data_IF_922944679780
#
_entry.id   IF_922944679780
#
_cell.length_a   1.000
_cell.length_b   1.000
_cell.length_c   1.000
_cell.angle_alpha   90.00
_cell.angle_beta   90.00
_cell.angle_gamma   90.00
#
_symmetry.space_group_name_H-M   'P 1'
#
loop_
_entity.id
_entity.type
_entity.pdbx_description
1 polymer ?
#
# COMPACT_ATOMS: atom_id res chain seq x y z
N UNK A 1 -26.65 -1.33 -1.98
CA UNK A 1 -26.24 -1.10 -0.40
C UNK A 1 -25.04 -0.98 -0.59
N UNK A 2 -24.58 0.29 -0.38
CA UNK A 2 -23.03 0.25 -0.05
C UNK A 2 -22.52 -0.72 1.28
N UNK A 3 -21.45 -1.05 0.42
CA UNK A 3 -20.82 -2.55 1.41
C UNK A 3 -20.20 -1.94 2.75
N UNK A 4 -20.21 -3.01 3.40
CA UNK A 4 -19.60 -2.32 4.90
C UNK A 4 -18.12 -2.12 4.92
N UNK A 5 -17.16 -1.62 5.44
CA UNK A 5 -15.96 -1.73 5.70
C UNK A 5 -15.25 -2.49 5.97
N UNK A 6 -14.52 -3.13 5.48
CA UNK A 6 -13.89 -4.69 6.04
C UNK A 6 -12.58 -4.42 7.08
N UNK A 7 -12.61 -5.06 7.90
CA UNK A 7 -11.20 -4.49 9.12
C UNK A 7 -10.15 -5.18 8.36
N UNK A 8 -8.93 -4.50 8.03
CA UNK A 8 -8.02 -5.08 8.10
C UNK A 8 -6.92 -5.10 9.11
N UNK A 9 -6.49 -3.97 10.42
CA UNK A 9 -5.82 -4.42 11.27
C UNK A 9 -5.71 -3.68 12.40
N UNK A 10 -5.45 -3.75 13.67
CA UNK A 10 -5.53 -2.26 14.48
C UNK A 10 -4.57 -1.28 14.18
N UNK A 11 -4.97 0.23 14.36
CA UNK A 11 -3.53 1.07 13.96
C UNK A 11 -2.64 0.97 14.55
N UNK A 12 -2.16 0.34 15.68
CA UNK A 12 -1.50 0.40 16.45
C UNK A 12 -0.34 -1.09 15.87
N UNK A 13 -0.69 -1.75 14.81
CA UNK A 13 0.27 -2.70 13.90
C UNK A 13 1.27 -2.36 12.79
N UNK A 14 0.26 -1.01 12.28
CA UNK A 14 1.31 -0.35 11.85
C UNK A 14 1.95 0.89 12.28
N UNK A 15 3.33 0.31 12.87
CA UNK A 15 4.58 1.45 13.19
C UNK A 15 5.19 2.23 12.38
N UNK A 16 5.35 3.35 12.45
CA UNK A 16 5.91 4.18 11.86
C UNK A 16 6.74 4.34 11.07
N UNK A 17 7.07 4.10 9.45
CA UNK A 17 8.21 3.91 9.01
C UNK A 17 8.20 2.40 9.10
N UNK A 18 7.45 1.71 10.09
CA UNK A 18 7.62 0.22 10.29
C UNK A 18 7.41 -0.76 9.10
N UNK A 19 7.03 -2.23 9.23
CA UNK A 19 6.71 -3.47 8.66
C UNK A 19 5.56 -2.55 7.84
N UNK A 20 4.96 -2.92 6.55
CA UNK A 20 3.92 -2.90 5.97
C UNK A 20 3.03 -3.98 6.31
N UNK A 21 1.89 -4.13 6.26
CA UNK A 21 0.71 -5.80 6.53
C UNK A 21 0.62 -5.47 5.40
N UNK A 22 0.40 -6.63 4.75
CA UNK A 22 -0.40 -6.94 3.65
C UNK A 22 -1.93 -7.44 3.66
N UNK A 23 -2.24 -7.68 3.05
CA UNK A 23 -4.05 -7.71 3.16
C UNK A 23 -3.83 -8.50 1.60
N UNK A 24 -5.66 -8.49 0.97
CA UNK A 24 -5.91 -9.02 -0.20
C UNK A 24 -7.43 -7.82 -0.60
N UNK A 25 -7.41 -7.54 -1.57
CA UNK A 25 -8.88 -6.71 -2.01
C UNK A 25 -9.56 -7.61 -3.01
N UNK A 26 -10.57 -7.75 -3.32
CA UNK A 26 -11.80 -8.01 -4.51
C UNK A 26 -11.69 -7.07 -5.42
N UNK A 27 -11.46 -6.87 -7.11
CA UNK A 27 -11.42 -6.28 -7.96
C UNK A 27 -11.84 -7.01 -9.31
N UNK A 28 -13.02 -6.62 -10.00
CA UNK A 28 -12.85 -7.35 -11.38
C UNK A 28 -13.17 -8.70 -10.66
N UNK A 29 -13.80 -9.43 -10.01
CA UNK A 29 -13.78 -10.93 -9.77
C UNK A 29 -12.34 -11.19 -9.62
N UNK A 30 -11.33 -10.77 -9.24
CA UNK A 30 -10.08 -11.17 -9.27
C UNK A 30 -9.49 -10.72 -7.29
N UNK A 31 -8.42 -11.04 -6.98
CA UNK A 31 -8.50 -11.43 -5.57
C UNK A 31 -7.07 -10.82 -5.74
N UNK A 32 -6.49 -9.42 -5.32
CA UNK A 32 -5.12 -8.53 -5.72
C UNK A 32 -4.86 -8.48 -4.49
N UNK A 33 -3.15 -8.60 -3.63
CA UNK A 33 -2.05 -8.32 -2.90
C UNK A 33 -2.10 -6.52 -2.88
N UNK A 34 -2.58 -6.54 -1.99
CA UNK A 34 -2.42 -4.99 -1.40
C UNK A 34 -1.33 -5.23 0.28
N UNK A 35 -0.91 -3.93 0.16
CA UNK A 35 -0.42 -3.12 1.31
C UNK A 35 -0.61 -2.07 1.87
N UNK A 36 -0.80 -1.85 3.68
CA UNK A 36 -0.74 -0.60 4.36
C UNK A 36 0.65 -0.59 4.82
N UNK A 37 1.12 0.68 5.02
CA UNK A 37 2.00 1.11 5.53
C UNK A 37 1.70 2.48 6.20
N UNK A 38 1.96 2.98 7.51
CA UNK A 38 2.24 4.18 8.38
C UNK A 38 3.53 5.18 7.69
N UNK A 39 3.00 6.45 7.38
CA UNK A 39 4.26 7.06 7.32
C UNK A 39 3.77 8.28 7.31
N UNK A 40 4.52 9.14 8.40
CA UNK A 40 4.23 11.16 8.54
C UNK A 40 3.02 10.74 9.56
N UNK A 41 2.72 10.07 10.33
CA UNK A 41 1.61 9.56 11.08
C UNK A 41 -0.30 9.37 10.45
N UNK A 42 0.44 9.17 9.49
CA UNK A 42 -1.18 8.97 8.31
C UNK A 42 -0.79 7.06 7.86
N UNK A 43 -2.09 6.48 7.97
CA UNK A 43 -1.79 4.94 7.06
C UNK A 43 -2.43 5.54 5.58
N UNK A 44 -0.90 4.61 5.02
CA UNK A 44 -1.44 4.61 3.73
C UNK A 44 -1.36 3.40 2.44
N UNK A 45 -2.56 3.01 1.51
CA UNK A 45 -2.61 1.34 1.37
C UNK A 45 -2.56 1.76 -0.12
N UNK A 46 -1.94 0.76 -0.76
CA UNK A 46 -1.62 0.51 -2.31
C UNK A 46 -1.66 -0.66 -3.00
N UNK A 47 -2.03 -1.01 -3.94
CA UNK A 47 -2.02 -2.58 -4.76
C UNK A 47 -0.19 -2.57 -4.70
N UNK A 48 -0.26 -3.60 -4.35
CA UNK A 48 1.23 -4.08 -4.40
C UNK A 48 1.46 -5.04 -5.20
N UNK A 49 1.66 -3.98 -6.55
CA UNK A 49 1.83 -3.57 -7.99
C UNK A 49 3.23 -2.93 -8.30
N UNK A 50 4.03 -3.21 -8.57
CA UNK A 50 4.82 -2.39 -9.24
C UNK A 50 4.69 -1.50 -10.19
N UNK A 51 4.80 -0.12 -10.72
CA UNK A 51 4.33 0.34 -11.67
C UNK A 51 4.90 0.29 -12.63
N UNK A 52 6.42 -0.23 -12.58
CA UNK A 52 7.39 -0.79 -13.68
C UNK A 52 6.99 -1.99 -14.96
N UNK A 53 6.92 -3.31 -13.94
CA UNK A 53 6.71 -4.80 -14.54
C UNK A 53 5.52 -5.14 -13.58
N UNK A 54 4.80 -4.42 -12.90
CA UNK A 54 4.02 -5.49 -12.15
C UNK A 54 3.78 -6.68 -11.44
N UNK A 55 5.03 -6.44 -11.18
CA UNK A 55 5.81 -7.68 -9.90
C UNK A 55 5.19 -6.74 -7.91
N UNK A 56 5.31 -7.55 -7.15
CA UNK A 56 5.39 -7.59 -6.28
C UNK A 56 6.41 -6.56 -5.32
N UNK A 57 5.96 -5.12 -4.88
CA UNK A 57 7.11 -4.64 -4.56
C UNK A 57 8.27 -5.24 -3.36
N UNK A 58 7.23 -6.22 -2.59
CA UNK A 58 8.52 -6.58 -1.31
C UNK A 58 8.32 -8.14 -1.80
N UNK A 59 10.00 -8.39 -1.61
CA UNK A 59 10.36 -9.89 -1.67
C UNK A 59 10.14 -10.89 -0.42
N UNK A 60 10.28 -9.67 0.65
CA UNK A 60 10.46 -10.07 2.23
C UNK A 60 8.84 -9.52 2.77
N UNK A 61 8.43 -10.45 3.30
CA UNK A 61 6.75 -9.68 3.79
C UNK A 61 6.20 -8.95 4.26
N UNK A 62 6.49 -7.87 3.85
CA UNK A 62 5.84 -6.36 4.76
C UNK A 62 6.75 -5.46 4.72
N UNK A 63 8.08 -5.94 4.04
CA UNK A 63 9.55 -4.67 3.88
C UNK A 63 9.40 -4.21 2.29
N UNK A 64 8.44 -3.29 2.66
CA UNK A 64 8.01 -2.15 1.59
C UNK A 64 9.42 -0.65 1.95
N UNK A 65 9.82 -0.27 2.88
CA UNK A 65 10.72 0.83 2.87
C UNK A 65 11.48 0.68 2.76
N UNK A 66 12.77 1.77 2.29
CA UNK A 66 13.92 2.24 2.76
C UNK A 66 14.17 1.73 3.84
N UNK A 67 15.92 1.93 4.11
CA UNK A 67 16.76 1.71 5.15
C UNK A 67 16.37 3.30 6.07
N UNK A 68 15.88 4.19 5.59
CA UNK A 68 15.35 5.56 5.95
C UNK A 68 14.16 5.65 6.47
N UNK A 69 13.01 4.78 5.95
CA UNK A 69 11.82 4.74 6.10
C UNK A 69 11.41 6.15 5.57
N UNK A 70 11.96 6.59 4.49
CA UNK A 70 11.28 7.98 3.87
C UNK A 70 10.51 7.43 2.33
N UNK A 71 10.74 6.29 1.98
CA UNK A 71 10.60 5.94 1.14
C UNK A 71 10.09 4.29 0.44
N UNK A 72 9.28 4.05 0.17
CA UNK A 72 8.68 2.41 -0.60
C UNK A 72 9.59 2.58 -1.70
N UNK A 73 10.30 1.24 -1.69
CA UNK A 73 11.11 0.39 -2.40
C UNK A 73 10.32 -0.62 -3.32
N UNK A 74 10.51 -1.41 -4.50
CA UNK A 74 10.62 -2.21 -5.28
C UNK A 74 11.54 -3.01 -5.34
N UNK A 75 11.54 -4.42 -4.51
CA UNK A 75 12.64 -5.46 -3.88
C UNK A 75 13.49 -5.72 -4.96
N UNK A 76 12.88 -5.69 -6.44
CA UNK A 76 13.09 -6.36 -7.17
C UNK A 76 13.88 -5.45 -8.59
N UNK A 77 13.65 -4.50 -8.59
CA UNK A 77 14.13 -3.84 -9.26
C UNK A 77 14.65 -2.01 -8.99
N UNK A 78 15.08 -1.98 -7.95
CA UNK A 78 15.04 -0.69 -7.02
C UNK A 78 13.93 0.61 -7.01
N UNK A 79 12.78 0.36 -8.20
CA UNK A 79 12.15 1.53 -8.08
C UNK A 79 11.11 2.36 -6.59
N UNK A 80 11.67 3.29 -6.92
CA UNK A 80 11.23 4.36 -5.82
C UNK A 80 9.95 5.06 -5.41
N UNK A 81 9.20 4.74 -4.86
CA UNK A 81 8.20 5.99 -4.77
C UNK A 81 7.82 6.55 -3.59
N UNK A 82 7.08 8.01 -3.72
CA UNK A 82 7.01 8.24 -2.21
C UNK A 82 5.81 7.96 -1.19
N UNK A 83 5.53 7.70 -0.65
CA UNK A 83 4.70 7.07 -0.04
C UNK A 83 3.43 8.12 0.21
N UNK A 84 3.48 9.07 0.26
CA UNK A 84 2.07 10.30 0.44
C UNK A 84 1.42 10.44 -1.01
N UNK A 85 1.99 9.79 -1.98
CA UNK A 85 1.54 10.15 -3.39
C UNK A 85 0.84 8.66 -4.25
N UNK A 86 2.28 7.84 -3.72
CA UNK A 86 2.94 6.76 -4.34
C UNK A 86 3.71 6.98 -5.65
N UNK A 87 4.36 8.39 -6.09
CA UNK A 87 4.53 8.38 -7.17
C UNK A 87 5.86 8.02 -7.11
N UNK A 88 6.35 7.17 -8.24
CA UNK A 88 7.77 6.69 -8.85
C UNK A 88 8.60 8.41 -9.04
N UNK A 89 9.54 8.68 -8.03
CA UNK A 89 10.50 9.29 -8.01
C UNK A 89 11.75 8.73 -8.49
N UNK A 90 12.29 7.54 -8.63
CA UNK A 90 13.26 6.80 -9.10
C UNK A 90 12.78 5.43 -9.43
N UNK A 91 13.77 5.05 -10.58
CA UNK A 91 14.03 4.18 -11.63
C UNK A 91 13.26 3.76 -12.76
N UNK A 92 12.88 2.99 -13.47
CA UNK A 92 12.55 2.93 -14.71
C UNK A 92 10.95 3.61 -14.95
N UNK A 93 10.17 3.33 -13.57
CA UNK A 93 9.00 4.00 -13.72
C UNK A 93 8.58 5.17 -13.40
N UNK A 94 9.71 5.88 -13.47
CA UNK A 94 9.49 7.77 -13.29
C UNK A 94 8.59 8.36 -13.67
N UNK A 95 7.51 8.88 -12.93
CA UNK A 95 6.17 9.89 -13.06
C UNK A 95 5.17 9.35 -13.36
N UNK A 96 5.45 7.08 -13.23
CA UNK A 96 4.00 6.32 -12.88
C UNK A 96 4.04 6.58 -11.44
N UNK A 97 2.45 5.70 -10.35
CA UNK A 97 2.14 5.79 -9.24
C UNK A 97 1.96 4.42 -9.07
N UNK A 98 2.08 4.03 -8.06
CA UNK A 98 1.25 2.89 -7.81
C UNK A 98 -0.51 3.28 -7.43
N UNK A 99 -1.45 2.18 -7.49
CA UNK A 99 -2.40 2.36 -7.85
C UNK A 99 -3.03 2.22 -6.11
N UNK A 100 -3.64 3.64 -5.38
CA UNK A 100 -3.23 3.81 -4.19
C UNK A 100 -4.97 3.05 -3.51
N UNK A 101 -5.45 2.54 -2.85
CA UNK A 101 -6.33 1.79 -1.91
C UNK A 101 -6.91 2.63 -1.19
N UNK A 102 -8.02 2.65 -1.14
CA UNK A 102 -9.04 3.63 -0.29
C UNK A 102 -9.25 2.70 1.34
N UNK A 103 -8.90 3.46 2.35
CA UNK A 103 -8.91 2.74 3.43
C UNK A 103 -9.11 4.14 4.68
N UNK A 104 -9.68 3.96 5.49
CA UNK A 104 -10.21 4.64 6.88
C UNK A 104 -9.57 4.03 7.77
N UNK A 105 -8.93 5.11 8.23
CA UNK A 105 -8.61 4.49 9.94
C UNK A 105 -9.23 5.46 11.15
N UNK A 106 -9.92 4.63 11.83
CA UNK A 106 -11.25 5.39 12.67
C UNK A 106 -11.16 4.25 14.04
N UNK A 107 -11.50 4.93 14.97
CA UNK A 107 -10.88 4.47 16.58
C UNK A 107 -10.50 3.25 16.84
N UNK A 108 -8.69 3.13 16.53
CA UNK A 108 -7.91 2.34 16.86
C UNK A 108 -7.63 1.42 15.58
N UNK A 109 -8.25 1.24 14.76
CA UNK A 109 -8.68 -0.07 13.52
C UNK A 109 -8.22 0.85 12.10
N UNK A 110 -7.99 0.29 11.32
CA UNK A 110 -7.96 0.51 10.01
C UNK A 110 -8.92 -0.40 9.14
N UNK A 111 -9.65 -0.07 8.08
CA UNK A 111 -10.74 -0.30 7.45
C UNK A 111 -10.47 -0.28 5.87
N UNK A 112 -10.62 -1.32 5.24
CA UNK A 112 -10.37 -1.31 3.71
C UNK A 112 -12.01 -0.54 3.58
N UNK A 113 -11.97 0.79 2.59
CA UNK A 113 -13.48 1.50 1.94
C UNK A 113 -13.72 0.71 0.59
N UNK A 114 -15.13 0.19 1.49
CA UNK A 114 -15.45 -0.71 -0.13
C UNK A 114 -15.63 -0.23 -1.15
N UNK A 115 -14.89 -0.78 -2.38
CA UNK A 115 -14.73 -0.24 -3.58
C UNK A 115 -15.93 -0.21 -4.36
N UNK A 116 -16.41 1.12 -4.75
CA UNK A 116 -17.62 1.23 -5.42
C UNK A 116 -17.45 0.04 -6.79
N UNK A 117 -18.05 -0.20 -7.17
CA UNK A 117 -18.22 -0.90 -8.87
C UNK A 117 -18.90 -0.18 -9.66
N UNK A 118 -17.42 0.55 -10.37
CA UNK A 118 -17.58 1.59 -11.73
C UNK A 118 -17.92 0.99 -12.42
#
# INVERSE_FOLDING_TARGET
MAAEPRLICRSDELQEAGKGLRFEIERGGERLPAFAVRHRGRVLAYLNRCAHVGVELDWMPGEFFDESGLYLVCATHGATYEPATGRCIYGPCRGESLTAIDILELNGRVYLRSESHG
#
